data_IF_204637441467
#
_entry.id   IF_204637441467
#
_cell.length_a   1.000
_cell.length_b   1.000
_cell.length_c   1.000
_cell.angle_alpha   90.00
_cell.angle_beta   90.00
_cell.angle_gamma   90.00
#
_symmetry.space_group_name_H-M   'P 1'
#
loop_
_entity.id
_entity.type
_entity.pdbx_description
1 polymer ?
#
# COMPACT_ATOMS: atom_id res chain seq x y z
N UNK A 1 7.84 3.99 -11.93
CA UNK A 1 8.23 3.37 -10.87
C UNK A 1 8.94 2.22 -11.35
N UNK A 2 9.96 1.68 -11.45
CA UNK A 2 10.03 -0.23 -11.15
C UNK A 2 9.42 -1.08 -12.05
N UNK A 3 8.51 -0.66 -13.29
CA UNK A 3 7.72 -1.43 -14.04
C UNK A 3 8.72 -2.10 -15.28
N UNK A 4 9.59 -1.76 -15.63
CA UNK A 4 10.65 -1.82 -16.57
C UNK A 4 11.09 -3.66 -15.69
N UNK A 5 11.77 -3.30 -14.86
CA UNK A 5 12.41 -4.79 -13.76
C UNK A 5 11.24 -5.57 -13.10
N UNK A 6 9.95 -5.05 -13.29
CA UNK A 6 8.53 -5.83 -12.71
C UNK A 6 8.36 -6.73 -14.20
N UNK A 7 8.98 -6.22 -15.62
CA UNK A 7 8.17 -7.06 -17.07
C UNK A 7 9.46 -7.55 -16.87
N UNK A 8 10.40 -7.30 -16.71
CA UNK A 8 12.18 -8.17 -17.05
C UNK A 8 12.34 -9.13 -15.89
N UNK A 9 12.04 -8.99 -15.10
CA UNK A 9 12.84 -9.87 -13.51
C UNK A 9 11.56 -10.94 -13.35
N UNK A 10 11.38 -12.13 -13.20
CA UNK A 10 10.72 -12.66 -12.47
C UNK A 10 10.84 -12.72 -11.28
N UNK A 11 12.05 -12.69 -10.40
CA UNK A 11 11.97 -12.11 -8.80
C UNK A 11 11.57 -10.81 -8.47
N UNK A 12 11.25 -9.92 -9.20
CA UNK A 12 11.22 -8.73 -8.71
C UNK A 12 9.72 -8.34 -8.88
N UNK A 13 9.33 -9.35 -10.07
CA UNK A 13 7.71 -9.85 -10.16
C UNK A 13 6.66 -10.22 -9.09
N UNK A 14 7.83 -11.53 -8.77
CA UNK A 14 7.31 -11.96 -7.34
C UNK A 14 6.69 -11.09 -6.23
N UNK A 15 7.40 -10.20 -5.79
CA UNK A 15 7.82 -9.36 -4.94
C UNK A 15 6.49 -8.46 -4.94
N UNK A 16 5.95 -7.68 -5.99
CA UNK A 16 4.89 -7.38 -6.56
C UNK A 16 3.77 -7.87 -6.47
N UNK A 17 3.67 -8.76 -7.08
CA UNK A 17 2.76 -9.79 -7.32
C UNK A 17 2.37 -10.28 -5.85
N UNK A 18 3.01 -10.20 -5.11
CA UNK A 18 2.62 -10.93 -3.62
C UNK A 18 2.27 -9.86 -2.61
N UNK A 19 2.55 -8.67 -2.80
CA UNK A 19 1.95 -7.28 -2.09
C UNK A 19 0.96 -7.04 -2.77
N UNK A 20 1.01 -7.09 -4.09
CA UNK A 20 -0.44 -6.67 -4.70
C UNK A 20 -1.82 -7.73 -4.19
N UNK A 21 -1.23 -8.77 -4.31
CA UNK A 21 -2.69 -10.00 -4.06
C UNK A 21 -2.34 -9.60 -2.45
N UNK A 22 -2.08 -9.37 -1.67
CA UNK A 22 -1.85 -8.73 -0.29
C UNK A 22 -3.03 -6.86 -0.57
N UNK A 23 -2.59 -6.24 -1.43
CA UNK A 23 -3.19 -5.16 -1.02
C UNK A 23 -4.67 -5.14 -1.38
N UNK A 24 -4.73 -6.48 -2.71
CA UNK A 24 -6.18 -6.69 -2.96
C UNK A 24 -7.73 -7.20 -2.09
N UNK A 25 -6.22 -8.69 -1.44
CA UNK A 25 -7.28 -9.22 -0.42
C UNK A 25 -7.87 -8.45 1.08
N UNK A 26 -6.77 -7.41 1.25
CA UNK A 26 -7.27 -6.98 2.47
C UNK A 26 -7.81 -5.58 2.54
N UNK A 27 -7.42 -4.50 1.38
CA UNK A 27 -7.60 -3.63 1.36
C UNK A 27 -8.19 -3.08 -0.14
N UNK A 28 -8.76 -4.24 -0.71
CA UNK A 28 -9.90 -4.00 -2.09
C UNK A 28 -8.52 -3.14 -3.04
N UNK A 29 -7.73 -2.74 -3.30
CA UNK A 29 -7.16 -2.21 -4.70
C UNK A 29 -5.63 -2.83 -5.07
N UNK A 30 -5.38 -2.46 -6.24
CA UNK A 30 -4.23 -2.65 -7.05
C UNK A 30 -3.02 -1.82 -6.58
N UNK A 31 -1.77 -1.98 -6.03
CA UNK A 31 -0.73 -0.97 -5.84
C UNK A 31 -0.40 -1.06 -6.96
N UNK A 32 -0.29 -2.44 -8.05
CA UNK A 32 0.29 -2.46 -9.48
C UNK A 32 0.03 -1.18 -10.29
N UNK A 33 -1.66 -1.79 -10.54
CA UNK A 33 -2.64 -0.44 -11.03
C UNK A 33 -2.33 0.56 -10.84
N UNK A 34 -1.79 1.30 -9.44
CA UNK A 34 -1.88 2.71 -9.14
C UNK A 34 -0.17 3.21 -9.58
N UNK A 35 0.75 2.08 -9.65
CA UNK A 35 1.97 2.41 -9.90
C UNK A 35 2.03 2.56 -11.25
N UNK A 36 1.03 1.89 -12.39
CA UNK A 36 1.31 1.87 -13.60
C UNK A 36 0.54 3.24 -14.42
N UNK A 37 -0.68 3.22 -13.98
CA UNK A 37 -1.82 4.07 -14.40
C UNK A 37 -2.03 5.81 -13.90
N UNK A 38 -1.77 5.35 -12.22
CA UNK A 38 -1.81 6.82 -11.54
C UNK A 38 -2.70 7.49 -11.87
N UNK A 39 -3.90 6.76 -11.29
CA UNK A 39 -5.74 7.25 -11.32
C UNK A 39 -5.54 8.04 -10.48
N UNK A 40 -6.26 9.44 -10.64
CA UNK A 40 -7.00 10.73 -9.86
C UNK A 40 -7.85 9.99 -8.46
N UNK A 41 -8.48 8.79 -9.02
CA UNK A 41 -9.72 8.47 -8.35
C UNK A 41 -9.56 6.82 -7.88
N UNK A 42 -9.89 6.20 -7.18
CA UNK A 42 -9.85 4.77 -6.64
C UNK A 42 -11.05 4.71 -5.72
N UNK A 43 -12.02 3.39 -5.96
CA UNK A 43 -13.14 3.11 -5.17
C UNK A 43 -12.84 1.61 -4.90
N UNK A 44 -12.84 1.45 -3.79
CA UNK A 44 -13.04 0.38 -2.71
C UNK A 44 -14.18 0.22 -2.59
N UNK A 45 -14.46 -1.28 -3.16
CA UNK A 45 -15.90 -1.70 -2.93
C UNK A 45 -16.30 -2.57 -1.91
N UNK A 46 -16.73 -2.69 -0.57
CA UNK A 46 -17.01 -3.42 0.20
C UNK A 46 -18.24 -4.22 0.15
N UNK A 47 -18.46 -4.89 -1.03
CA UNK A 47 -19.32 -5.92 -1.44
C UNK A 47 -19.01 -7.11 -0.85
N UNK A 48 -20.27 -7.93 -0.65
CA UNK A 48 -20.40 -9.98 0.17
C UNK A 48 -19.05 -10.08 1.12
N UNK A 49 -18.74 -11.29 1.50
CA UNK A 49 -17.98 -11.53 2.56
C UNK A 49 -16.51 -11.16 2.29
N UNK A 50 -15.92 -11.31 1.47
CA UNK A 50 -14.84 -10.54 1.48
C UNK A 50 -14.69 -8.88 1.32
N UNK A 51 -15.41 -8.07 0.98
CA UNK A 51 -15.56 -6.59 0.83
C UNK A 51 -16.14 -6.36 2.32
N UNK A 52 -16.71 -7.31 3.18
CA UNK A 52 -17.18 -7.03 4.20
C UNK A 52 -15.78 -6.94 5.08
N UNK A 53 -14.77 -8.30 5.43
CA UNK A 53 -13.63 -8.58 5.90
C UNK A 53 -12.63 -6.95 5.92
N UNK A 54 -12.56 -6.63 4.04
CA UNK A 54 -11.90 -5.78 3.93
C UNK A 54 -12.18 -3.87 4.54
N UNK A 55 -13.63 -3.92 5.13
CA UNK A 55 -13.94 -2.89 5.67
C UNK A 55 -13.94 -2.76 6.93
N UNK A 56 -13.99 -4.17 7.74
CA UNK A 56 -13.70 -4.17 8.88
C UNK A 56 -11.69 -3.75 8.72
N UNK A 57 -11.02 -3.87 8.17
CA UNK A 57 -9.79 -3.56 8.02
C UNK A 57 -9.80 -2.08 7.94
N UNK A 58 -9.88 -1.61 7.62
CA UNK A 58 -10.83 0.27 7.48
C UNK A 58 -10.83 0.48 8.95
N UNK A 59 -12.21 0.04 9.35
CA UNK A 59 -12.61 0.57 10.51
C UNK A 59 -11.85 0.10 11.56
N UNK A 60 -11.19 -0.73 11.52
CA UNK A 60 -9.71 -1.03 12.91
C UNK A 60 -8.71 -0.28 12.79
N UNK A 61 -8.75 0.36 12.11
CA UNK A 61 -7.61 1.65 11.69
C UNK A 61 -7.84 2.85 12.64
N UNK A 62 -7.03 2.00 13.62
CA UNK A 62 -6.66 3.52 15.06
C UNK A 62 -5.82 4.31 14.88
N UNK A 63 -5.31 5.97 14.86
CA UNK A 63 -4.27 6.64 15.64
C UNK A 63 -4.10 6.87 16.83
N UNK A 64 -3.47 7.02 17.65
CA UNK A 64 -3.64 7.68 18.44
C UNK A 64 -2.59 9.33 18.52
N UNK A 65 -3.10 9.83 19.20
CA UNK A 65 -2.90 11.55 19.15
C UNK A 65 -3.21 11.92 21.11
N UNK A 66 -2.38 12.58 21.23
CA UNK A 66 -2.12 13.20 22.41
C UNK A 66 -2.89 14.45 22.13
N UNK A 67 -3.94 14.92 22.95
CA UNK A 67 -4.92 15.85 23.28
C UNK A 67 -3.94 17.02 23.86
N UNK A 68 -4.68 18.52 24.32
CA UNK A 68 -4.02 19.46 24.52
C UNK A 68 -3.67 19.62 26.08
N UNK A 69 -4.22 18.39 27.00
CA UNK A 69 -4.49 18.25 28.00
C UNK A 69 -3.37 17.31 28.53
N UNK A 70 -2.91 16.18 27.45
CA UNK A 70 -1.81 16.11 27.42
C UNK A 70 -2.53 14.20 27.83
N UNK A 71 -3.75 13.98 27.21
CA UNK A 71 -4.30 12.54 27.49
C UNK A 71 -4.46 12.23 26.02
N UNK A 72 -3.78 10.34 25.80
CA UNK A 72 -3.60 9.94 24.47
C UNK A 72 -5.50 9.73 24.05
N UNK A 73 -5.90 9.86 22.81
CA UNK A 73 -7.19 9.84 22.20
C UNK A 73 -6.73 9.02 21.45
N UNK A 74 -7.34 7.87 21.32
CA UNK A 74 -7.48 6.63 19.74
C UNK A 74 -8.70 7.46 19.32
N UNK A 75 -8.48 7.65 17.86
CA UNK A 75 -9.41 8.01 16.67
C UNK A 75 -9.36 7.05 15.66
N UNK A 76 -10.35 6.76 15.22
CA UNK A 76 -10.31 5.97 13.47
C UNK A 76 -10.14 6.98 12.42
N UNK A 77 -9.02 6.30 12.06
CA UNK A 77 -8.55 7.01 10.28
C UNK A 77 -9.34 7.54 9.37
N UNK A 78 -10.05 6.58 9.39
CA UNK A 78 -11.04 6.49 8.55
C UNK A 78 -12.47 6.89 8.84
N UNK A 79 -13.23 8.38 9.30
CA UNK A 79 -14.25 8.53 10.41
C UNK A 79 -15.55 8.39 9.47
N UNK A 80 -15.48 8.43 8.27
CA UNK A 80 -16.46 8.07 7.35
C UNK A 80 -17.15 6.89 6.73
N UNK A 81 -16.09 5.84 7.58
CA UNK A 81 -16.10 4.31 7.06
C UNK A 81 -17.00 3.77 8.20
N UNK A 82 -18.13 3.32 8.11
CA UNK A 82 -18.63 2.35 8.85
C UNK A 82 -19.33 1.17 8.91
N UNK A 83 -20.39 0.43 9.30
CA UNK A 83 -20.70 -0.71 8.51
C UNK A 83 -21.21 -0.55 7.62
N UNK A 84 -22.22 0.42 7.81
CA UNK A 84 -23.32 0.70 6.90
C UNK A 84 -22.68 1.18 5.44
N UNK A 85 -21.17 1.80 5.32
CA UNK A 85 -20.62 1.92 4.51
C UNK A 85 -20.73 0.62 3.34
N UNK A 86 -21.39 0.53 1.95
CA UNK A 86 -20.94 0.15 0.87
C UNK A 86 -19.24 0.39 -0.09
N UNK A 87 -18.84 1.57 -0.04
CA UNK A 87 -17.84 2.10 -0.70
C UNK A 87 -16.76 2.67 0.15
N UNK A 88 -15.84 3.45 -0.29
CA UNK A 88 -15.00 4.58 -0.04
C UNK A 88 -14.02 4.64 -1.58
N UNK A 89 -13.99 5.97 -1.32
CA UNK A 89 -13.27 6.70 -2.45
C UNK A 89 -11.90 7.18 -2.18
N UNK A 90 -10.74 7.13 -2.61
CA UNK A 90 -9.51 7.44 -2.57
C UNK A 90 -9.92 9.13 -3.76
N UNK A 91 -8.90 10.19 -3.13
CA UNK A 91 -8.82 10.96 -4.52
C UNK A 91 -7.36 11.99 -4.12
N UNK A 92 -7.31 12.10 -4.93
CA UNK A 92 -6.20 13.03 -5.17
C UNK A 92 -5.57 13.51 -6.72
N UNK A 93 -5.92 15.02 -6.81
CA UNK A 93 -5.61 16.05 -7.74
C UNK A 93 -4.26 15.91 -8.87
N UNK A 94 -3.27 15.26 -8.22
CA UNK A 94 -2.28 15.19 -9.03
C UNK A 94 -2.27 13.72 -9.14
N UNK A 95 -3.01 12.82 -8.99
CA UNK A 95 -3.13 11.14 -8.96
C UNK A 95 -2.59 10.56 -7.62
N UNK A 96 -3.11 9.38 -7.25
CA UNK A 96 -2.91 8.49 -6.33
C UNK A 96 -1.72 8.35 -5.82
N UNK A 97 -1.07 7.96 -6.30
CA UNK A 97 0.45 7.92 -6.68
C UNK A 97 1.40 9.09 -6.02
N UNK A 98 0.95 10.43 -5.93
CA UNK A 98 1.11 11.48 -5.13
C UNK A 98 1.12 11.09 -3.68
N UNK A 99 0.07 10.68 -3.36
CA UNK A 99 -0.80 10.63 -1.87
C UNK A 99 -0.16 9.79 -1.29
N UNK A 100 0.57 10.22 0.15
CA UNK A 100 1.66 9.21 1.10
C UNK A 100 1.21 8.44 1.14
N UNK A 101 -0.35 7.44 1.22
CA UNK A 101 -0.39 5.84 1.82
C UNK A 101 -0.63 5.35 0.90
N UNK A 102 -0.36 5.27 -1.00
CA UNK A 102 0.11 4.77 -1.79
C UNK A 102 1.63 5.03 -2.41
N UNK A 103 2.27 6.22 -2.25
CA UNK A 103 3.85 6.11 -2.68
C UNK A 103 4.21 5.99 -1.45
N UNK A 104 3.94 5.59 -0.55
CA UNK A 104 5.27 5.29 0.36
C UNK A 104 5.46 3.44 -0.14
N UNK A 105 4.13 2.51 0.15
CA UNK A 105 4.30 1.21 -0.27
C UNK A 105 4.94 1.03 -1.45
N UNK A 106 4.61 2.06 -2.79
CA UNK A 106 4.95 2.02 -3.93
C UNK A 106 6.49 1.91 -3.74
N UNK A 107 7.16 3.15 -2.84
CA UNK A 107 8.91 3.45 -3.07
C UNK A 107 9.21 1.79 -2.24
N UNK A 108 9.09 1.58 -1.31
CA UNK A 108 9.16 0.46 -0.81
C UNK A 108 9.31 -1.01 -1.66
N UNK A 109 8.17 -1.19 -2.21
CA UNK A 109 8.23 -2.47 -3.21
C UNK A 109 8.83 -2.46 -4.47
N UNK A 110 9.12 -0.71 -4.69
CA UNK A 110 10.18 -0.75 -5.66
C UNK A 110 11.81 -0.75 -5.41
N UNK A 111 12.16 -0.55 -4.34
CA UNK A 111 13.31 -0.48 -3.65
C UNK A 111 13.24 -2.21 -3.38
N UNK A 112 12.92 -2.74 -2.73
CA UNK A 112 12.58 -4.07 -2.39
C UNK A 112 12.51 -5.39 -3.49
N UNK A 113 12.14 -4.75 -4.32
CA UNK A 113 12.18 -5.50 -5.63
C UNK A 113 13.50 -5.36 -6.65
N UNK A 114 13.58 -4.24 -6.57
CA UNK A 114 15.11 -3.68 -6.81
C UNK A 114 16.58 -5.28 -6.18
N UNK A 115 16.14 -4.76 -4.82
CA UNK A 115 17.13 -5.01 -4.00
C UNK A 115 17.07 -7.19 -3.97
N UNK A 116 16.27 -7.31 -4.33
CA UNK A 116 15.50 -9.28 -4.38
C UNK A 116 16.29 -9.03 -6.00
N UNK A 117 16.25 -8.65 -6.65
CA UNK A 117 16.77 -8.87 -7.94
C UNK A 117 18.47 -8.94 -7.92
N UNK A 118 19.11 -8.40 -7.67
CA UNK A 118 20.28 -7.74 -7.19
C UNK A 118 21.14 -9.31 -6.31
N UNK A 119 20.26 -9.51 -5.33
CA UNK A 119 20.68 -10.53 -4.48
C UNK A 119 20.80 -11.92 -5.68
N UNK A 120 19.66 -12.12 -6.00
CA UNK A 120 19.30 -13.41 -6.82
C UNK A 120 20.41 -13.87 -7.66
N UNK A 121 20.95 -12.51 -8.22
CA UNK A 121 21.93 -12.25 -9.09
C UNK A 121 23.45 -12.20 -8.60
N UNK A 122 23.44 -12.29 -7.09
CA UNK A 122 24.69 -12.30 -6.53
C UNK A 122 25.71 -11.22 -6.16
N UNK A 123 25.07 -10.25 -6.26
CA UNK A 123 25.31 -8.83 -6.27
C UNK A 123 25.63 -7.83 -5.03
N UNK A 124 25.32 -8.58 -4.27
CA UNK A 124 25.03 -8.23 -2.40
C UNK A 124 25.93 -9.05 -1.90
N UNK A 125 27.08 -8.07 -1.16
CA UNK A 125 27.83 -8.83 -0.26
C UNK A 125 27.27 -8.97 0.95
N UNK A 126 27.70 -9.93 1.79
CA UNK A 126 27.40 -10.45 3.13
C UNK A 126 27.92 -9.78 3.84
N UNK A 127 29.00 -8.33 4.38
CA UNK A 127 29.12 -7.94 5.05
C UNK A 127 28.93 -6.27 4.50
N UNK A 128 27.66 -6.06 3.61
CA UNK A 128 27.33 -4.72 3.21
C UNK A 128 26.84 -4.46 4.29
N UNK A 129 27.07 -2.82 4.66
CA UNK A 129 26.30 -1.94 5.32
C UNK A 129 24.50 -1.29 4.96
N UNK A 130 24.20 -1.16 5.47
CA UNK A 130 22.57 -0.32 5.32
C UNK A 130 22.24 0.70 6.05
N UNK A 131 21.55 1.55 5.22
CA UNK A 131 20.56 2.55 5.58
C UNK A 131 19.71 3.26 4.77
N UNK A 132 18.85 3.93 5.50
CA UNK A 132 17.31 4.42 4.69
C UNK A 132 17.04 5.85 5.73
N UNK A 133 16.87 6.69 4.40
CA UNK A 133 16.41 7.85 4.96
C UNK A 133 15.12 7.99 5.34
#
# INVERSE_FOLDING_TARGET
>A
MGMDLYDSSPVAREVWDRADRHFLNNYGFSIVDIVRNNPKELTVHFGGPQGNAIRENYISMMFESMDSDGQLKSEKIFKEITEESDFYTFKSDTGLLSATQFTQPALTLMEKASFEDMKAKGLVAADSTFAGH
#
